data_IF_659748885785
#
_entry.id   IF_659748885785
#
_cell.length_a   1.000
_cell.length_b   1.000
_cell.length_c   1.000
_cell.angle_alpha   90.00
_cell.angle_beta   90.00
_cell.angle_gamma   90.00
#
_symmetry.space_group_name_H-M   'P 1'
#
loop_
_entity.id
_entity.type
_entity.pdbx_description
1 polymer ?
#
# COMPACT_ATOMS: atom_id res chain seq x y z
N UNK A 1 8.08 6.63 -23.70
CA UNK A 1 7.54 7.50 -22.67
C UNK A 1 6.99 6.56 -22.26
N UNK A 2 6.92 5.43 -21.05
CA UNK A 2 5.60 5.18 -20.47
C UNK A 2 5.06 5.76 -19.66
N UNK A 3 3.86 5.49 -19.78
CA UNK A 3 2.84 6.06 -18.50
C UNK A 3 2.48 4.32 -17.28
N UNK A 4 2.20 4.51 -16.51
CA UNK A 4 1.83 3.90 -14.98
C UNK A 4 0.70 3.29 -16.03
N UNK A 5 0.82 1.95 -16.66
CA UNK A 5 -0.29 1.34 -18.38
C UNK A 5 -1.43 1.01 -16.99
N UNK A 6 -2.38 1.75 -16.65
CA UNK A 6 -3.67 1.57 -16.43
C UNK A 6 -3.72 0.54 -15.50
N UNK A 7 -3.41 0.70 -14.10
CA UNK A 7 -3.64 0.03 -12.74
C UNK A 7 -5.03 -0.45 -13.18
N UNK A 8 -4.69 -1.86 -13.51
CA UNK A 8 -6.07 -2.41 -13.86
C UNK A 8 -7.30 -2.55 -12.36
N UNK A 9 -8.83 -2.19 -12.75
CA UNK A 9 -9.69 -2.97 -11.47
C UNK A 9 -9.40 -4.08 -11.09
N UNK A 10 -9.05 -4.22 -10.63
CA UNK A 10 -8.76 -5.69 -9.82
C UNK A 10 -10.31 -6.38 -9.65
N UNK A 11 -10.59 -7.45 -9.97
CA UNK A 11 -11.75 -7.83 -8.59
C UNK A 11 -10.73 -8.79 -8.08
N UNK A 12 -10.37 -8.46 -6.96
CA UNK A 12 -10.05 -8.60 -5.51
C UNK A 12 -10.03 -9.95 -5.55
N UNK A 13 -9.50 -10.99 -5.50
CA UNK A 13 -9.21 -12.30 -5.01
C UNK A 13 -9.33 -12.50 -3.86
N UNK A 14 -9.54 -11.62 -3.02
CA UNK A 14 -9.04 -12.16 -1.48
C UNK A 14 -10.48 -10.78 -0.71
N UNK A 15 -11.40 -11.43 0.35
CA UNK A 15 -11.89 -10.31 1.01
C UNK A 15 -11.04 -9.38 1.73
N UNK A 16 -12.01 -8.65 2.31
CA UNK A 16 -11.23 -7.67 3.69
C UNK A 16 -10.73 -8.52 4.67
N UNK A 17 -11.70 -9.72 5.25
CA UNK A 17 -11.26 -10.26 6.20
C UNK A 17 -9.92 -11.25 5.79
N UNK A 18 -9.63 -11.15 4.76
CA UNK A 18 -8.56 -12.03 4.58
C UNK A 18 -6.93 -11.05 4.07
N UNK A 19 -7.18 -9.84 3.45
CA UNK A 19 -6.67 -9.20 3.15
C UNK A 19 -6.68 -7.53 3.91
N UNK A 20 -5.80 -6.94 4.60
CA UNK A 20 -6.80 -5.36 5.41
C UNK A 20 -6.30 -4.00 4.64
N UNK A 21 -7.14 -3.29 4.75
CA UNK A 21 -7.05 -1.68 4.31
C UNK A 21 -5.32 -0.94 4.29
N UNK A 22 -4.53 -1.79 4.69
CA UNK A 22 -2.84 -1.45 5.11
C UNK A 22 -2.37 -2.65 3.54
N UNK A 23 -2.72 -3.61 3.61
CA UNK A 23 -2.04 -4.40 2.72
C UNK A 23 -2.36 -4.55 0.95
N UNK A 24 -4.03 -4.59 1.18
CA UNK A 24 -4.58 -4.40 -0.61
C UNK A 24 -4.09 -2.98 -1.44
N UNK A 25 -3.53 -1.87 -0.62
CA UNK A 25 -3.22 -0.48 -2.02
C UNK A 25 -1.39 -1.23 -2.13
N UNK A 26 -1.06 -1.87 -1.36
CA UNK A 26 0.22 -2.31 -1.71
C UNK A 26 0.50 -3.53 -2.72
N UNK A 27 -0.41 -4.29 -2.13
CA UNK A 27 -0.66 -5.41 -3.36
C UNK A 27 -1.06 -4.92 -5.02
N UNK A 28 -1.95 -3.88 -5.00
CA UNK A 28 -2.54 -3.18 -6.55
C UNK A 28 -1.47 -2.40 -6.62
N UNK A 29 -0.47 -1.72 -6.08
CA UNK A 29 0.38 -0.77 -6.37
C UNK A 29 1.29 -1.82 -7.52
N UNK A 30 2.04 -3.08 -6.74
CA UNK A 30 2.55 -4.40 -7.08
C UNK A 30 2.23 -5.03 -8.12
N UNK A 31 0.61 -5.06 -8.41
CA UNK A 31 0.40 -5.64 -9.46
C UNK A 31 0.79 -4.92 -11.12
N UNK A 32 0.69 -3.66 -10.57
CA UNK A 32 0.44 -2.88 -11.97
C UNK A 32 1.81 -3.08 -12.88
N UNK A 33 2.90 -3.58 -11.63
CA UNK A 33 4.20 -4.11 -13.03
C UNK A 33 4.04 -5.59 -13.22
N UNK A 34 3.88 -6.53 -11.79
CA UNK A 34 3.54 -7.65 -12.60
C UNK A 34 2.04 -8.70 -11.57
N UNK A 35 1.71 -9.28 -12.16
CA UNK A 35 0.51 -9.62 -12.19
C UNK A 35 0.61 -10.37 -10.71
N UNK A 36 1.74 -11.59 -10.78
CA UNK A 36 2.46 -12.10 -9.92
C UNK A 36 2.65 -11.80 -8.41
N UNK A 37 3.30 -10.32 -9.07
CA UNK A 37 3.89 -9.83 -7.42
C UNK A 37 2.48 -9.60 -6.04
N UNK A 38 1.53 -9.48 -6.58
CA UNK A 38 0.26 -9.42 -5.43
C UNK A 38 0.22 -10.31 -4.35
N UNK A 39 0.10 -11.64 -5.17
CA UNK A 39 -0.33 -13.49 -4.72
C UNK A 39 1.02 -13.59 -3.87
N UNK A 40 2.37 -12.91 -4.36
CA UNK A 40 3.37 -13.99 -3.37
C UNK A 40 3.98 -12.44 -2.17
N UNK A 41 3.54 -11.34 -2.78
CA UNK A 41 3.87 -10.32 -1.20
C UNK A 41 2.55 -10.91 -0.16
N UNK A 42 1.23 -11.42 -0.34
CA UNK A 42 0.26 -11.46 0.35
C UNK A 42 0.84 -13.02 1.03
N UNK A 43 1.56 -13.95 -0.07
CA UNK A 43 1.80 -15.24 1.12
C UNK A 43 2.90 -14.76 1.39
N UNK A 44 3.97 -14.20 1.45
CA UNK A 44 4.72 -13.74 2.14
C UNK A 44 4.82 -13.20 3.16
N UNK A 45 4.35 -11.86 3.06
CA UNK A 45 3.80 -11.39 4.24
C UNK A 45 2.43 -12.09 5.73
N UNK A 46 1.63 -12.99 5.11
CA UNK A 46 1.44 -13.81 5.56
C UNK A 46 2.07 -14.97 6.05
N UNK A 47 2.53 -15.62 5.77
CA UNK A 47 3.95 -16.45 6.21
C UNK A 47 4.62 -15.72 7.61
N UNK A 48 5.21 -14.75 7.36
CA UNK A 48 5.80 -13.83 8.37
C UNK A 48 4.72 -13.44 9.62
N UNK A 49 3.17 -13.56 9.19
CA UNK A 49 2.25 -12.86 10.40
C UNK A 49 1.99 -14.20 11.46
N UNK A 50 1.87 -16.22 10.48
CA UNK A 50 1.48 -16.65 11.20
C UNK A 50 2.07 -18.00 11.54
N UNK A 51 3.40 -18.43 11.24
CA UNK A 51 4.86 -18.94 11.40
C UNK A 51 5.47 -18.32 11.62
N UNK A 52 6.29 -18.90 12.94
CA UNK A 52 7.63 -18.67 12.96
C UNK A 52 8.92 -18.85 12.65
N UNK A 53 8.63 -18.13 11.19
CA UNK A 53 9.86 -18.37 10.27
C UNK A 53 11.50 -17.56 11.08
N UNK A 54 12.05 -18.60 10.55
CA UNK A 54 13.09 -18.40 12.01
C UNK A 54 13.74 -16.93 11.52
N UNK A 55 14.18 -16.53 10.89
CA UNK A 55 14.68 -14.94 10.72
C UNK A 55 14.03 -14.42 11.10
N UNK A 56 12.47 -14.12 10.53
CA UNK A 56 11.42 -12.97 11.41
C UNK A 56 11.12 -13.00 12.40
N UNK A 57 11.24 -14.58 13.11
CA UNK A 57 10.68 -14.76 14.63
C UNK A 57 11.58 -14.42 16.07
N UNK A 58 13.01 -14.58 15.08
CA UNK A 58 14.39 -14.31 16.19
C UNK A 58 14.23 -12.91 16.04
N UNK A 59 13.95 -11.91 14.87
CA UNK A 59 14.11 -10.25 15.38
C UNK A 59 12.67 -9.54 15.75
N UNK A 60 11.84 -10.60 15.96
CA UNK A 60 10.51 -10.35 16.15
C UNK A 60 9.71 -9.52 15.28
N UNK A 61 9.63 -9.08 13.81
CA UNK A 61 9.20 -8.90 13.25
C UNK A 61 7.57 -8.71 12.73
N UNK A 62 7.12 -10.57 12.94
CA UNK A 62 6.21 -10.82 12.81
C UNK A 62 5.44 -10.01 13.98
N UNK A 63 5.46 -9.36 14.95
CA UNK A 63 5.12 -8.48 15.63
C UNK A 63 5.07 -6.77 15.65
N UNK A 64 5.52 -6.97 14.25
CA UNK A 64 5.71 -5.34 14.06
C UNK A 64 4.03 -5.11 13.60
N UNK A 65 3.97 -3.68 13.49
CA UNK A 65 3.01 -3.12 12.87
C UNK A 65 2.94 -3.35 11.23
N UNK A 66 1.80 -3.56 10.50
CA UNK A 66 1.60 -3.96 9.24
C UNK A 66 2.77 -2.90 8.54
N UNK A 67 2.54 -1.69 8.62
CA UNK A 67 3.39 -0.88 7.83
C UNK A 67 5.03 -0.83 7.98
N UNK A 68 4.84 -1.04 8.61
CA UNK A 68 6.44 -1.10 9.18
C UNK A 68 6.71 -3.01 8.77
N UNK A 69 6.36 -4.20 8.42
CA UNK A 69 6.57 -5.18 8.33
C UNK A 69 6.84 -5.43 7.10
N UNK A 70 5.84 -4.71 6.51
CA UNK A 70 5.86 -4.76 4.93
C UNK A 70 7.53 -4.36 4.32
N UNK A 71 7.74 -3.12 4.06
CA UNK A 71 8.98 -2.83 3.84
C UNK A 71 10.13 -4.11 3.68
N UNK A 72 10.81 -4.81 5.01
CA UNK A 72 10.90 -5.82 5.16
C UNK A 72 11.26 -7.18 4.58
N UNK A 73 9.50 -7.51 4.31
CA UNK A 73 9.21 -8.23 3.64
C UNK A 73 9.64 -8.18 2.31
N UNK A 74 9.20 -7.50 1.59
CA UNK A 74 9.08 -6.64 -0.15
C UNK A 74 10.76 -7.02 -0.08
N UNK A 75 11.52 -6.37 0.95
CA UNK A 75 12.83 -6.44 0.35
C UNK A 75 14.00 -7.56 0.54
N UNK A 76 13.19 -8.30 1.74
CA UNK A 76 14.08 -9.41 1.82
C UNK A 76 13.90 -10.56 0.85
N UNK A 77 12.36 -10.65 0.54
CA UNK A 77 11.75 -11.83 -0.29
C UNK A 77 11.63 -11.62 -1.60
N UNK A 78 11.44 -10.58 -2.04
CA UNK A 78 10.96 -9.96 -3.47
C UNK A 78 12.32 -8.56 -3.96
N UNK A 79 12.89 -8.47 -3.20
CA UNK A 79 14.45 -7.52 -3.66
C UNK A 79 13.37 -5.83 -4.47
N UNK A 80 12.35 -6.03 -3.31
CA UNK A 80 11.57 -4.48 -3.44
C UNK A 80 11.60 -3.55 -2.74
N UNK A 81 11.84 -2.41 -2.89
CA UNK A 81 12.13 -1.38 -1.75
C UNK A 81 10.99 -1.05 -2.16
N UNK A 82 9.63 -0.55 -0.48
CA UNK A 82 8.82 0.62 -0.15
C UNK A 82 9.76 1.22 0.66
N UNK A 83 9.84 3.09 0.19
CA UNK A 83 10.37 4.15 0.96
C UNK A 83 9.11 4.45 2.19
N UNK A 84 9.52 4.88 2.76
CA UNK A 84 8.99 6.02 3.40
C UNK A 84 9.22 7.11 4.38
N UNK A 85 8.85 8.07 4.19
CA UNK A 85 9.63 9.56 3.94
C UNK A 85 8.52 10.32 4.74
N UNK A 86 9.12 11.54 5.55
CA UNK A 86 8.22 12.13 6.69
C UNK A 86 8.84 13.35 6.44
N UNK A 87 10.38 13.77 6.04
CA UNK A 87 10.97 15.08 6.37
C UNK A 87 10.63 15.52 4.38
N UNK A 88 9.86 16.62 4.04
CA UNK A 88 9.38 17.01 3.40
C UNK A 88 8.42 18.16 3.87
N UNK A 89 9.01 19.79 3.04
CA UNK A 89 8.37 21.10 3.40
C UNK A 89 7.37 20.95 2.96
N UNK A 90 6.76 20.76 2.12
CA UNK A 90 5.00 20.83 1.00
C UNK A 90 4.43 19.24 0.74
N UNK A 91 3.74 19.22 1.73
CA UNK A 91 3.08 17.44 1.11
C UNK A 91 2.39 16.93 -0.31
N UNK A 92 1.85 18.40 -0.63
CA UNK A 92 1.40 18.54 -2.11
C UNK A 92 2.21 18.42 -3.27
N UNK A 93 3.43 19.17 -3.07
CA UNK A 93 4.93 18.93 -3.88
C UNK A 93 5.22 17.92 -4.03
N UNK A 94 5.22 17.28 -2.54
CA UNK A 94 6.22 15.85 -2.40
C UNK A 94 5.40 14.64 -3.28
N UNK A 95 4.12 14.21 -3.28
CA UNK A 95 3.31 13.25 -3.62
C UNK A 95 3.29 13.93 -5.09
N UNK A 96 3.43 14.94 -5.44
CA UNK A 96 3.11 15.52 -6.61
C UNK A 96 4.69 15.40 -7.98
N UNK A 97 5.64 15.06 -7.02
CA UNK A 97 6.56 14.95 -7.72
C UNK A 97 7.14 13.41 -8.13
N UNK A 98 6.52 12.57 -7.19
CA UNK A 98 6.39 10.96 -7.20
C UNK A 98 5.74 10.65 -8.73
N UNK A 99 4.27 11.44 -8.06
CA UNK A 99 2.97 10.99 -9.61
C UNK A 99 4.07 11.49 -10.78
N UNK A 100 4.74 12.26 -10.40
CA UNK A 100 5.21 13.11 -12.13
C UNK A 100 6.09 12.12 -12.50
N UNK A 101 6.69 11.33 -11.47
CA UNK A 101 7.76 10.20 -12.13
C UNK A 101 6.91 9.08 -12.32
N UNK A 102 5.92 8.65 -12.68
CA UNK A 102 4.87 7.38 -12.29
C UNK A 102 5.01 6.53 -11.41
N UNK A 103 5.55 7.12 -10.31
CA UNK A 103 5.25 6.31 -8.67
C UNK A 103 4.44 6.55 -8.44
N UNK A 104 3.44 5.20 -7.83
CA UNK A 104 2.64 5.04 -6.89
C UNK A 104 2.92 5.44 -5.43
N UNK A 105 1.88 6.28 -4.99
CA UNK A 105 1.91 6.81 -3.90
C UNK A 105 1.22 6.31 -2.74
N UNK A 106 1.93 5.63 -1.64
CA UNK A 106 0.35 5.58 -0.51
C UNK A 106 0.60 5.85 1.18
N UNK A 107 -0.54 6.94 1.03
CA UNK A 107 -0.86 8.13 1.75
C UNK A 107 -1.39 7.39 3.16
N UNK A 108 -1.01 7.51 4.07
CA UNK A 108 -1.60 6.94 5.29
C UNK A 108 -3.05 8.13 5.77
N UNK A 109 -4.07 7.59 6.80
CA UNK A 109 -4.93 8.51 6.56
C UNK A 109 -5.65 7.72 7.84
N UNK A 110 -6.49 8.93 8.72
CA UNK A 110 -7.32 8.58 9.64
C UNK A 110 -8.35 8.40 9.28
N UNK A 111 -9.45 7.62 8.95
CA UNK A 111 -10.74 7.31 8.50
C UNK A 111 -12.08 8.19 9.20
N UNK A 112 -11.54 8.78 10.39
CA UNK A 112 -12.33 9.71 11.63
C UNK A 112 -12.52 10.62 10.89
N UNK A 113 -12.03 11.15 10.46
CA UNK A 113 -11.94 12.48 9.44
C UNK A 113 -12.36 12.88 8.03
N UNK A 114 -12.90 11.65 7.45
CA UNK A 114 -13.15 11.37 6.32
C UNK A 114 -15.15 11.18 6.03
N UNK A 115 -15.74 12.21 6.04
CA UNK A 115 -17.20 12.52 6.26
C UNK A 115 -18.02 10.83 5.99
N UNK A 116 -17.69 9.95 4.46
CA UNK A 116 -17.99 9.24 3.91
C UNK A 116 -17.77 7.61 4.71
N UNK A 117 -16.74 7.75 5.73
CA UNK A 117 -16.51 6.77 6.36
C UNK A 117 -17.25 6.05 7.35
N UNK A 118 -17.18 4.72 7.72
CA UNK A 118 -17.98 4.30 8.67
C UNK A 118 -17.38 4.94 9.88
N UNK A 119 -16.84 5.30 10.39
CA UNK A 119 -15.30 5.65 11.48
C UNK A 119 -15.54 7.62 11.83
N UNK A 120 -16.30 8.17 10.57
CA UNK A 120 -16.29 9.43 11.05
C UNK A 120 -16.56 9.75 11.90
N UNK A 121 -15.95 10.95 12.66
CA UNK A 121 -16.25 11.37 14.07
C UNK A 121 -16.55 10.09 15.32
N UNK A 122 -16.29 9.20 14.64
CA UNK A 122 -16.53 8.43 15.67
C UNK A 122 -15.49 7.70 16.59
N UNK A 123 -14.19 7.02 15.61
CA UNK A 123 -13.41 6.70 16.29
C UNK A 123 -12.18 6.62 15.27
N UNK A 124 -10.77 6.66 16.02
CA UNK A 124 -9.85 6.91 14.65
C UNK A 124 -9.46 5.57 14.22
N UNK A 125 -8.65 5.67 13.38
CA UNK A 125 -9.05 4.02 12.35
C UNK A 125 -8.46 4.30 11.45
N UNK A 126 -6.88 3.95 11.40
CA UNK A 126 -5.75 3.99 10.21
C UNK A 126 -6.58 3.49 8.81
N UNK A 127 -5.97 3.88 7.54
CA UNK A 127 -6.17 3.70 6.45
C UNK A 127 -5.09 3.75 5.71
N UNK A 128 -4.95 3.47 4.55
CA UNK A 128 -4.07 3.68 3.43
C UNK A 128 -4.41 3.63 2.15
N UNK A 129 -4.39 5.05 1.50
CA UNK A 129 -4.45 5.61 0.40
C UNK A 129 -3.58 5.20 -0.84
N UNK A 130 -4.13 4.64 -2.02
CA UNK A 130 -3.08 4.48 -3.10
C UNK A 130 -3.35 5.23 -4.06
N UNK A 131 -2.45 6.65 -4.16
CA UNK A 131 -3.00 7.85 -5.58
C UNK A 131 -1.70 7.22 -6.70
N UNK A 132 -2.53 7.54 -7.54
CA UNK A 132 -1.94 7.42 -8.88
C UNK A 132 -1.87 8.42 -10.15
N UNK A 133 -2.59 9.69 -9.75
CA UNK A 133 -2.48 10.64 -10.67
C UNK A 133 -2.83 11.60 -10.31
N UNK A 134 -2.79 13.11 -10.20
CA UNK A 134 -3.48 14.54 -9.95
C UNK A 134 -3.80 14.97 -10.81
N UNK A 135 -4.62 15.78 -10.90
CA UNK A 135 -5.34 16.86 -11.87
C UNK A 135 -5.75 18.30 -11.36
N UNK A 136 -4.12 19.06 -11.75
CA UNK A 136 -4.01 20.28 -11.27
C UNK A 136 -5.26 21.33 -11.49
N UNK A 137 -5.81 21.00 -12.80
CA UNK A 137 -7.30 21.77 -13.16
C UNK A 137 -8.10 21.77 -11.84
N UNK A 138 -8.73 20.49 -11.62
CA UNK A 138 -9.75 20.38 -10.74
C UNK A 138 -9.61 20.62 -9.52
N UNK A 139 -7.91 20.41 -8.71
CA UNK A 139 -7.12 20.04 -7.22
C UNK A 139 -8.25 18.88 -7.21
N UNK A 140 -7.42 17.36 -7.78
CA UNK A 140 -8.23 16.36 -7.36
C UNK A 140 -7.24 15.22 -7.41
N UNK A 141 -6.95 14.51 -6.71
CA UNK A 141 -6.19 12.96 -6.46
C UNK A 141 -7.18 12.09 -7.05
N UNK A 142 -6.41 11.53 -8.04
CA UNK A 142 -7.34 10.00 -8.51
C UNK A 142 -6.46 8.90 -7.26
N UNK A 143 -7.55 8.02 -6.55
CA UNK A 143 -7.36 7.62 -5.93
C UNK A 143 -7.56 5.56 -5.93
N UNK A 144 -6.99 4.79 -5.60
CA UNK A 144 -8.00 3.31 -5.20
C UNK A 144 -7.99 3.59 -4.06
N UNK A 145 -9.96 3.04 -3.44
CA UNK A 145 -9.94 3.15 -2.75
C UNK A 145 -11.21 2.08 -2.93
N UNK A 146 -11.69 1.35 -1.15
CA UNK A 146 -12.99 0.36 -1.02
C UNK A 146 -13.95 1.20 -0.03
N UNK A 147 -13.24 2.63 1.14
CA UNK A 147 -14.59 2.86 2.17
C UNK A 147 -15.88 3.32 1.32
N UNK A 148 -15.91 4.32 0.06
CA UNK A 148 -16.68 4.83 -0.56
C UNK A 148 -17.85 3.75 -1.00
N UNK A 149 -17.41 2.63 -1.62
CA UNK A 149 -18.47 1.24 -1.71
C UNK A 149 -18.79 0.32 -0.69
N UNK A 150 -19.93 0.70 -0.18
CA UNK A 150 -20.22 -0.07 1.37
C UNK A 150 -21.20 -1.60 0.28
N UNK A 151 -20.14 -2.43 -0.09
CA UNK A 151 -20.32 -3.94 0.05
C UNK A 151 -19.40 -5.21 0.33
N UNK A 152 -20.09 -5.94 0.74
CA UNK A 152 -19.33 -7.09 1.88
C UNK A 152 -18.45 -7.86 0.82
N UNK A 153 -18.08 -7.42 -0.31
CA UNK A 153 -16.78 -7.89 -1.40
C UNK A 153 -16.52 -6.50 -1.92
N UNK A 154 -15.44 -5.79 -1.18
CA UNK A 154 -14.83 -4.36 -1.17
C UNK A 154 -13.51 -4.38 -2.33
N UNK A 155 -13.87 -4.67 -3.54
CA UNK A 155 -12.86 -4.27 -4.51
C UNK A 155 -12.60 -2.86 -4.53
N UNK A 156 -11.18 -2.40 -4.84
CA UNK A 156 -10.75 -1.37 -4.80
C UNK A 156 -11.29 -0.69 -6.26
N UNK A 157 -11.46 0.83 -5.88
CA UNK A 157 -12.10 1.46 -7.01
C UNK A 157 -11.56 2.63 -7.30
N UNK A 158 -11.22 3.07 -8.39
CA UNK A 158 -10.66 4.23 -8.58
C UNK A 158 -11.59 5.56 -8.19
N UNK A 159 -10.99 6.26 -7.58
CA UNK A 159 -12.36 7.60 -6.55
C UNK A 159 -11.39 8.94 -6.63
N UNK A 160 -12.10 10.09 -6.72
CA UNK A 160 -11.50 11.25 -7.13
C UNK A 160 -11.42 11.62 -5.43
N UNK A 161 -10.15 11.84 -4.99
CA UNK A 161 -9.68 12.89 -3.77
C UNK A 161 -9.57 14.32 -3.67
N UNK A 162 -10.08 15.14 -3.04
CA UNK A 162 -10.17 16.54 -3.14
C UNK A 162 -8.72 16.59 -2.19
N UNK A 163 -7.49 17.28 -2.68
CA UNK A 163 -6.41 17.83 -1.54
C UNK A 163 -6.60 18.28 -0.30
N UNK A 164 -7.88 18.87 -0.58
CA UNK A 164 -7.50 19.81 1.21
C UNK A 164 -8.42 18.31 1.77
N UNK A 165 -8.93 17.26 1.45
CA UNK A 165 -9.49 15.83 2.36
C UNK A 165 -8.22 15.50 2.57
N UNK A 166 -7.46 14.74 1.87
CA UNK A 166 -6.64 14.13 1.69
C UNK A 166 -5.22 14.42 2.84
N UNK A 167 -5.52 15.92 2.59
CA UNK A 167 -4.21 16.55 3.34
C UNK A 167 -4.80 16.42 5.26
N UNK A 168 -5.87 16.61 5.13
CA UNK A 168 -6.99 16.56 6.83
C UNK A 168 -6.55 15.45 7.20
N UNK A 169 -7.15 14.22 5.73
CA UNK A 169 -6.87 12.51 7.09
C UNK A 169 -5.25 12.55 7.10
N UNK A 170 -4.66 12.56 6.14
CA UNK A 170 -3.26 12.82 6.32
C UNK A 170 -2.34 13.62 7.54
N UNK A 171 -2.91 14.59 8.23
CA UNK A 171 -2.49 15.32 8.99
C UNK A 171 -2.72 14.26 10.10
N UNK A 172 -4.22 13.95 10.63
CA UNK A 172 -4.94 13.53 11.58
C UNK A 172 -4.42 12.16 11.78
N UNK A 173 -3.76 11.22 10.88
CA UNK A 173 -2.79 10.49 11.06
C UNK A 173 -1.65 10.50 11.46
N UNK A 174 -1.02 11.44 10.92
CA UNK A 174 0.37 11.39 11.77
C UNK A 174 -0.08 12.00 13.80
N UNK A 175 -0.61 12.55 13.41
CA UNK A 175 -0.65 13.57 14.95
C UNK A 175 -1.51 12.56 15.80
N UNK A 176 -2.21 11.92 15.55
CA UNK A 176 -2.87 10.82 16.48
C UNK A 176 -2.79 9.43 16.44
N UNK A 177 -2.45 8.83 15.21
CA UNK A 177 -2.28 7.31 14.90
C UNK A 177 -0.46 6.68 14.68
N UNK A 178 0.16 7.90 14.89
CA UNK A 178 1.84 7.93 14.70
C UNK A 178 2.19 7.43 13.43
N UNK A 179 1.33 7.93 12.33
CA UNK A 179 1.48 7.07 10.94
C UNK A 179 3.41 7.74 10.77
N UNK A 180 3.90 7.08 10.28
CA UNK A 180 5.55 6.75 10.26
C UNK A 180 5.79 8.14 8.81
N UNK A 181 5.19 7.98 8.26
CA UNK A 181 5.69 9.08 6.54
C UNK A 181 4.82 8.58 5.60
N UNK A 182 4.61 9.06 4.41
CA UNK A 182 4.27 8.68 3.09
C UNK A 182 5.05 7.35 2.29
N UNK A 183 4.25 6.39 2.36
CA UNK A 183 5.22 5.23 1.33
C UNK A 183 5.25 5.75 -0.24
N UNK A 184 6.05 5.03 -0.98
CA UNK A 184 6.33 5.03 -2.40
C UNK A 184 7.03 4.17 -2.43
N UNK A 185 6.78 3.22 -3.68
CA UNK A 185 7.99 2.86 -4.78
C UNK A 185 9.01 3.69 -5.96
N UNK A 186 10.06 3.36 -6.48
CA UNK A 186 10.65 4.03 -7.20
C UNK A 186 10.07 2.96 -8.55
N UNK A 187 9.50 3.51 -9.53
CA UNK A 187 8.85 2.25 -10.58
C UNK A 187 10.31 2.47 -11.33
N UNK A 188 11.13 2.89 -11.28
CA UNK A 188 12.07 2.66 -12.73
C UNK A 188 13.17 1.46 -11.95
N UNK A 189 13.24 1.06 -10.62
CA UNK A 189 13.57 -0.04 -9.85
C UNK A 189 12.96 -1.46 -9.47
N UNK A 190 11.76 -1.25 -10.33
CA UNK A 190 10.51 -2.75 -10.03
C UNK A 190 11.00 -3.03 -11.26
N UNK A 191 11.43 -4.56 -11.33
CA UNK A 191 11.67 -5.13 -12.39
C UNK A 191 10.15 -5.80 -12.94
N UNK A 192 9.89 -5.90 -14.55
CA UNK A 192 8.67 -6.37 -14.87
C UNK A 192 8.92 -7.65 -14.94
N UNK A 193 9.60 -8.30 -15.39
CA UNK A 193 9.59 -9.90 -15.13
C UNK A 193 10.58 -10.29 -14.12
N UNK A 194 9.62 -11.15 -13.45
CA UNK A 194 9.61 -11.77 -12.47
C UNK A 194 10.14 -13.61 -12.46
N UNK A 195 11.30 -14.24 -12.16
CA UNK A 195 11.82 -15.39 -12.06
C UNK A 195 10.65 -15.91 -11.15
N UNK A 196 9.40 -16.42 -11.30
CA UNK A 196 8.62 -17.15 -10.54
C UNK A 196 9.70 -18.80 -10.01
N UNK A 197 10.31 -19.35 -10.73
CA UNK A 197 10.76 -20.19 -10.45
C UNK A 197 12.30 -20.04 -8.98
N UNK A 198 12.80 -18.97 -8.99
CA UNK A 198 13.62 -18.76 -8.29
C UNK A 198 12.99 -18.69 -7.19
N UNK A 199 11.77 -17.49 -7.56
CA UNK A 199 11.19 -17.04 -5.67
C UNK A 199 10.48 -18.16 -5.41
N UNK A 200 9.75 -19.54 -5.72
CA UNK A 200 9.27 -20.71 -5.74
C UNK A 200 10.09 -21.78 -4.71
N UNK A 201 11.52 -22.00 -5.18
CA UNK A 201 12.74 -22.25 -4.73
C UNK A 201 13.37 -21.62 -3.39
N UNK A 202 12.95 -20.44 -2.93
CA UNK A 202 12.92 -19.56 -1.80
C UNK A 202 11.99 -20.12 -1.07
N UNK A 203 10.99 -20.05 -1.39
CA UNK A 203 9.55 -20.43 -0.53
C UNK A 203 10.15 -22.18 0.84
N UNK A 204 10.36 -22.24 -0.51
CA UNK A 204 10.64 -24.73 -0.24
C UNK A 204 11.99 -24.42 0.98
N UNK A 205 12.34 -23.62 1.18
CA UNK A 205 13.13 -23.45 2.49
C UNK A 205 12.74 -22.92 3.50
N UNK A 206 11.57 -22.30 3.11
CA UNK A 206 11.00 -21.86 4.39
C UNK A 206 10.14 -23.31 4.98
N UNK A 207 9.85 -24.34 4.40
CA UNK A 207 9.25 -25.42 4.40
C UNK A 207 9.77 -26.20 5.59
N UNK A 208 11.28 -26.52 5.52
CA UNK A 208 12.04 -27.08 5.92
C UNK A 208 11.93 -27.26 7.66
N UNK A 209 11.26 -25.89 8.22
CA UNK A 209 11.72 -25.92 9.51
C UNK A 209 10.22 -26.09 10.24
#
# INVERSE_FOLDING_TARGET
MYTLKNIAILDDPYGLEQVNCLEKPVGIALNSYNKSYYSLFLIFHKMVQSYKVNYYYQKNIHKWLTMQRIPVVLERELGLKLKCDSDYDDFSEFINQHLAKNNPVLVPANLKELYYSAYYRTSDWMHIYLLIAYNAKTDLYSTFDYTQVYQDFSNYYKFPMPTDTLNRIYNSSREVLNADGIYHFESNEIPENLDENQLVKKMSIYALF
#
